data_IF_910412986792
#
_entry.id   IF_910412986792
#
_cell.length_a   1.000
_cell.length_b   1.000
_cell.length_c   1.000
_cell.angle_alpha   90.00
_cell.angle_beta   90.00
_cell.angle_gamma   90.00
#
_symmetry.space_group_name_H-M   'P 1'
#
loop_
_entity.id
_entity.type
_entity.pdbx_description
1 polymer ?
#
# COMPACT_ATOMS: atom_id res chain seq x y z
N UNK A 1 -9.87 -5.91 -9.95
CA UNK A 1 -8.71 -6.45 -9.09
C UNK A 1 -8.20 -5.79 -8.19
N UNK A 2 -8.32 -6.96 -6.93
CA UNK A 2 -8.22 -6.36 -5.50
C UNK A 2 -6.06 -5.86 -5.43
N UNK A 3 -6.08 -5.41 -4.07
CA UNK A 3 -4.41 -5.09 -3.80
C UNK A 3 -3.99 -6.02 -3.85
N UNK A 4 -4.17 -6.71 -3.50
CA UNK A 4 -3.15 -8.43 -3.04
C UNK A 4 -2.45 -8.88 -4.76
N UNK A 5 -3.64 -8.70 -5.35
CA UNK A 5 -4.00 -9.24 -6.59
C UNK A 5 -2.49 -8.70 -7.67
N UNK A 6 -3.04 -7.28 -7.44
CA UNK A 6 -2.08 -6.12 -8.00
C UNK A 6 -0.46 -6.40 -7.36
N UNK A 7 -0.30 -6.51 -6.10
CA UNK A 7 0.92 -6.73 -5.53
C UNK A 7 1.32 -7.60 -5.97
N UNK A 8 1.21 -8.44 -6.03
CA UNK A 8 1.56 -10.05 -6.63
C UNK A 8 1.95 -10.12 -8.17
N UNK A 9 1.11 -9.36 -8.93
CA UNK A 9 2.06 -8.93 -10.54
C UNK A 9 3.03 -8.44 -10.01
N UNK A 10 2.85 -7.37 -9.35
CA UNK A 10 4.03 -6.38 -9.16
C UNK A 10 5.23 -6.77 -8.74
N UNK A 11 5.53 -7.69 -7.96
CA UNK A 11 6.70 -8.51 -7.50
C UNK A 11 7.91 -8.55 -8.21
N UNK A 12 8.08 -9.07 -9.56
CA UNK A 12 8.35 -9.59 -10.72
C UNK A 12 8.75 -8.31 -11.81
N UNK A 13 8.20 -7.19 -11.45
CA UNK A 13 8.59 -5.94 -12.14
C UNK A 13 9.68 -5.41 -11.14
N UNK A 14 11.29 -5.24 -11.52
CA UNK A 14 11.84 -4.29 -11.41
C UNK A 14 12.32 -3.48 -11.71
N UNK A 15 12.34 -2.04 -11.36
CA UNK A 15 12.51 -0.55 -12.16
C UNK A 15 14.09 -0.41 -11.51
N UNK A 16 14.63 0.04 -12.44
CA UNK A 16 16.35 0.12 -12.23
C UNK A 16 16.18 1.46 -11.79
N UNK A 17 15.88 2.35 -12.16
CA UNK A 17 15.64 3.86 -11.82
C UNK A 17 15.20 4.09 -10.66
N UNK A 18 15.73 4.37 -9.73
CA UNK A 18 15.56 5.14 -8.52
C UNK A 18 14.40 5.98 -7.96
N UNK A 19 14.33 6.84 -8.53
CA UNK A 19 13.47 8.42 -8.88
C UNK A 19 12.64 7.89 -9.30
N UNK A 20 12.41 7.13 -10.45
CA UNK A 20 11.41 6.52 -11.26
C UNK A 20 10.64 5.52 -10.14
N UNK A 21 11.01 4.55 -9.17
CA UNK A 21 10.82 4.38 -8.50
C UNK A 21 10.06 5.02 -7.14
N UNK A 22 10.65 5.90 -6.95
CA UNK A 22 10.39 7.10 -5.46
C UNK A 22 9.08 7.69 -6.13
N UNK A 23 8.79 8.25 -7.48
CA UNK A 23 7.88 8.89 -7.90
C UNK A 23 6.44 7.82 -8.06
N UNK A 24 6.65 6.47 -8.36
CA UNK A 24 5.68 5.56 -8.51
C UNK A 24 4.92 4.91 -7.35
N UNK A 25 5.78 5.01 -6.05
CA UNK A 25 5.18 4.64 -4.76
C UNK A 25 4.60 6.05 -4.31
N UNK A 26 5.43 7.23 -4.52
CA UNK A 26 4.68 8.39 -4.36
C UNK A 26 2.79 7.96 -4.39
N UNK A 27 3.03 8.14 -6.28
CA UNK A 27 1.16 8.16 -6.57
C UNK A 27 0.60 6.60 -6.26
N UNK A 28 1.23 6.15 -6.22
CA UNK A 28 0.31 5.04 -5.45
C UNK A 28 0.08 5.00 -3.76
N UNK A 29 0.90 5.89 -2.87
CA UNK A 29 0.20 6.68 -1.90
C UNK A 29 -0.82 6.87 -1.93
N UNK A 30 -0.65 8.11 -2.60
CA UNK A 30 -1.92 9.15 -2.94
C UNK A 30 -3.41 8.59 -3.14
N UNK A 31 -2.80 7.45 -4.34
CA UNK A 31 -4.17 6.94 -4.34
C UNK A 31 -4.72 5.72 -3.87
N UNK A 32 -3.90 5.10 -3.05
CA UNK A 32 -4.19 3.57 -2.34
C UNK A 32 -4.48 4.33 -0.32
N UNK A 33 -2.64 4.81 -0.21
CA UNK A 33 -3.05 4.94 1.40
C UNK A 33 -3.74 6.36 1.91
N UNK A 34 -4.06 7.33 0.91
CA UNK A 34 -4.50 8.41 1.70
C UNK A 34 -6.15 7.92 1.31
N UNK A 35 -7.16 7.46 0.69
CA UNK A 35 -8.16 6.75 1.03
C UNK A 35 -8.17 5.39 1.67
N UNK A 36 -7.35 4.70 2.21
CA UNK A 36 -7.39 3.81 3.11
C UNK A 36 -7.25 4.52 4.95
N UNK A 37 -6.54 5.29 4.61
CA UNK A 37 -6.61 6.41 6.02
C UNK A 37 -7.83 6.72 6.38
N UNK A 38 -8.74 7.81 5.25
CA UNK A 38 -9.33 8.24 5.51
C UNK A 38 -10.92 7.04 5.65
N UNK A 39 -10.94 5.94 5.45
CA UNK A 39 -11.64 5.08 5.76
C UNK A 39 -11.48 4.31 6.77
N UNK A 40 -10.17 4.55 7.75
CA UNK A 40 -9.73 3.30 8.80
C UNK A 40 -10.15 4.77 9.67
N UNK A 41 -10.38 5.71 9.53
CA UNK A 41 -10.71 7.21 10.38
C UNK A 41 -12.27 7.10 10.55
N UNK A 42 -12.80 7.02 9.57
CA UNK A 42 -14.25 6.82 9.04
C UNK A 42 -14.87 5.99 10.18
N UNK A 43 -14.68 4.96 10.07
CA UNK A 43 -14.98 3.75 10.40
C UNK A 43 -14.31 3.22 11.69
N UNK A 44 -13.13 3.62 11.94
CA UNK A 44 -12.62 3.37 13.59
C UNK A 44 -13.29 4.45 14.87
N UNK A 45 -13.79 5.09 14.31
CA UNK A 45 -14.75 6.00 15.07
C UNK A 45 -16.23 5.64 15.37
N UNK A 46 -16.32 4.45 14.06
CA UNK A 46 -18.14 3.95 14.10
C UNK A 46 -17.83 2.30 14.62
N UNK A 47 -17.05 2.11 14.73
CA UNK A 47 -16.68 0.41 15.26
C UNK A 47 -14.84 -0.08 15.72
N UNK A 48 -15.13 -0.50 16.45
CA UNK A 48 -14.32 -1.77 17.09
C UNK A 48 -13.02 -2.57 16.08
N UNK A 49 -12.64 -1.63 15.13
CA UNK A 49 -12.17 -2.23 13.45
C UNK A 49 -10.86 -3.30 13.89
N UNK A 50 -10.38 -3.36 14.91
CA UNK A 50 -9.11 -3.53 14.80
C UNK A 50 -8.93 -5.30 15.06
N UNK A 51 -9.55 -5.40 14.77
CA UNK A 51 -10.91 -7.13 14.68
C UNK A 51 -10.74 -7.90 13.06
N UNK A 52 -11.43 -6.80 12.48
CA UNK A 52 -11.82 -7.14 11.29
C UNK A 52 -10.68 -6.51 9.98
N UNK A 53 -10.00 -5.31 10.13
CA UNK A 53 -8.67 -5.30 9.19
C UNK A 53 -7.81 -6.41 9.38
N UNK A 54 -7.36 -6.77 7.84
CA UNK A 54 -6.31 -7.44 8.11
C UNK A 54 -4.58 -6.77 7.80
N UNK A 55 -4.81 -5.36 7.82
CA UNK A 55 -3.88 -3.86 7.74
C UNK A 55 -4.00 -3.04 8.20
N UNK A 56 -3.17 -2.34 9.14
CA UNK A 56 -3.40 -0.98 9.12
C UNK A 56 -3.05 -0.26 8.40
N UNK A 57 -3.03 1.29 8.92
CA UNK A 57 -2.21 1.79 7.50
C UNK A 57 -0.97 1.85 7.33
N UNK A 58 -0.34 1.75 8.73
CA UNK A 58 1.61 1.51 8.41
C UNK A 58 1.34 0.72 8.23
N UNK A 59 0.89 -0.54 8.15
CA UNK A 59 1.26 -1.95 7.82
C UNK A 59 1.04 -1.83 5.80
N UNK A 60 -0.05 -1.43 5.47
CA UNK A 60 -0.09 -0.48 3.79
C UNK A 60 0.92 -0.09 3.35
N UNK A 61 1.20 0.85 3.77
CA UNK A 61 2.48 1.62 3.46
C UNK A 61 3.75 1.24 3.55
N UNK A 62 3.72 0.23 4.19
CA UNK A 62 5.17 -0.33 4.82
C UNK A 62 5.26 -1.13 3.19
N UNK A 63 4.21 -2.04 2.87
CA UNK A 63 3.98 -2.57 1.42
C UNK A 63 3.93 -2.03 0.40
N UNK A 64 3.66 -0.60 0.10
CA UNK A 64 3.88 0.11 -1.16
C UNK A 64 5.35 0.53 -0.77
N UNK A 65 5.95 0.93 0.08
CA UNK A 65 7.52 0.69 0.12
C UNK A 65 7.97 -0.04 -0.35
N UNK A 66 7.73 -1.33 -0.08
CA UNK A 66 8.40 -2.41 -0.70
C UNK A 66 8.45 -2.72 -1.72
N UNK A 67 7.98 -1.98 -2.77
CA UNK A 67 7.19 -2.35 -4.49
C UNK A 67 8.18 -2.22 -4.75
N UNK A 68 8.86 -2.93 -6.02
CA UNK A 68 9.88 -2.87 -6.90
C UNK A 68 11.43 -3.05 -6.17
N UNK A 69 11.07 -3.44 -4.56
CA UNK A 69 12.40 -3.61 -4.48
C UNK A 69 13.21 -5.11 -4.62
N UNK A 70 14.37 -5.19 -5.21
CA UNK A 70 14.61 -6.70 -5.38
C UNK A 70 14.63 -7.90 -4.41
N UNK A 71 13.93 -8.75 -4.87
CA UNK A 71 14.47 -9.58 -3.56
C UNK A 71 15.44 -10.28 -3.60
N UNK A 72 15.16 -9.58 -2.34
CA UNK A 72 16.71 -10.88 -1.28
C UNK A 72 17.03 -12.19 -1.11
#
# INVERSE_FOLDING_TARGET
MNLIQLLKRKKNYCVADILMVKEIRRKIKELVLEPYQEFCNRFSKNYSMDRQMKYDVESVEIIIDRLFDAPS
#
